data_IF_696906249564
#
_entry.id   IF_696906249564
#
_cell.length_a   1.000
_cell.length_b   1.000
_cell.length_c   1.000
_cell.angle_alpha   90.00
_cell.angle_beta   90.00
_cell.angle_gamma   90.00
#
_symmetry.space_group_name_H-M   'P 1'
#
loop_
_entity.id
_entity.type
_entity.pdbx_description
1 polymer ?
#
# COMPACT_ATOMS: atom_id res chain seq x y z
N UNK A 1 -14.96 -0.26 -15.98
CA UNK A 1 -13.80 0.23 -15.66
C UNK A 1 -13.22 -0.68 -14.62
N UNK A 2 -12.37 -1.95 -14.65
CA UNK A 2 -12.36 -2.35 -13.76
C UNK A 2 -11.03 -2.29 -12.13
N UNK A 3 -11.50 -2.09 -11.46
CA UNK A 3 -10.71 -1.80 -10.18
C UNK A 3 -9.77 -3.20 -9.71
N UNK A 4 -8.40 -3.14 -10.04
CA UNK A 4 -7.87 -3.51 -9.50
C UNK A 4 -6.43 -3.35 -9.28
N UNK A 5 -6.17 -2.57 -8.68
CA UNK A 5 -5.06 -1.55 -8.47
C UNK A 5 -4.09 -2.09 -7.42
N UNK A 6 -4.45 -2.43 -5.98
CA UNK A 6 -4.12 -3.17 -5.25
C UNK A 6 -3.11 -4.44 -4.97
N UNK A 7 -3.49 -5.42 -5.82
CA UNK A 7 -2.83 -6.88 -5.80
C UNK A 7 -1.79 -6.53 -6.78
N UNK A 8 -1.41 -5.38 -7.61
CA UNK A 8 -0.13 -5.27 -8.08
C UNK A 8 0.76 -4.31 -7.50
N UNK A 9 0.15 -4.00 -6.32
CA UNK A 9 1.27 -2.44 -5.30
C UNK A 9 1.10 -3.44 -4.43
N UNK A 10 0.46 -4.25 -4.07
CA UNK A 10 1.39 -5.21 -2.76
C UNK A 10 2.24 -6.42 -3.72
N UNK A 11 2.18 -6.55 -4.84
CA UNK A 11 3.36 -7.26 -5.26
C UNK A 11 4.56 -6.80 -5.49
N UNK A 12 4.03 -5.38 -5.97
CA UNK A 12 5.63 -4.32 -6.03
C UNK A 12 5.70 -3.95 -4.41
N UNK A 13 5.17 -3.64 -3.84
CA UNK A 13 5.45 -3.84 -1.92
C UNK A 13 6.74 -5.03 -1.63
N UNK A 14 6.21 -6.42 -1.71
CA UNK A 14 6.71 -7.47 -1.71
C UNK A 14 7.98 -7.69 -2.07
N UNK A 15 8.07 -7.00 -3.52
CA UNK A 15 9.15 -7.28 -4.13
C UNK A 15 10.47 -6.44 -3.88
N UNK A 16 9.87 -5.15 -3.58
CA UNK A 16 10.58 -4.03 -2.79
C UNK A 16 11.42 -4.46 -1.43
N UNK A 17 9.97 -5.07 -0.61
CA UNK A 17 10.69 -5.46 0.67
C UNK A 17 11.57 -6.30 0.94
N UNK A 18 11.54 -7.13 -0.04
CA UNK A 18 12.60 -8.32 -0.49
C UNK A 18 14.18 -7.86 -0.87
N UNK A 19 14.03 -6.52 -1.53
CA UNK A 19 15.20 -6.14 -2.10
C UNK A 19 15.71 -5.24 -0.70
N UNK A 20 15.07 -4.71 0.57
CA UNK A 20 15.84 -4.17 1.43
C UNK A 20 15.23 -2.75 1.37
N UNK A 21 14.47 -2.39 0.53
CA UNK A 21 13.81 -0.89 0.68
C UNK A 21 12.90 -0.47 1.56
N UNK A 22 13.20 0.45 2.58
CA UNK A 22 12.56 1.36 3.04
C UNK A 22 10.71 1.72 2.56
N UNK A 23 9.66 1.46 2.68
CA UNK A 23 8.44 1.58 2.49
C UNK A 23 7.57 2.24 2.94
N UNK A 24 6.91 3.49 2.13
CA UNK A 24 5.74 3.73 2.57
C UNK A 24 4.65 3.85 1.45
N UNK A 25 3.19 3.44 2.26
CA UNK A 25 2.11 3.17 0.99
C UNK A 25 1.23 3.96 1.28
N UNK A 26 1.14 4.80 0.23
CA UNK A 26 -0.13 5.98 0.25
C UNK A 26 -1.48 5.37 0.42
N UNK A 27 -1.86 4.92 1.79
CA UNK A 27 -3.99 4.31 1.28
C UNK A 27 -4.75 5.07 0.66
N UNK A 28 -4.97 6.46 0.60
CA UNK A 28 -5.55 6.95 0.05
C UNK A 28 -5.21 7.70 -1.77
N UNK A 29 -3.91 6.94 -1.96
CA UNK A 29 -3.50 6.60 -3.06
C UNK A 29 -3.95 5.32 -3.66
N UNK A 30 -4.31 4.12 -2.75
CA UNK A 30 -4.52 2.69 -3.42
C UNK A 30 -5.86 2.52 -3.67
N UNK A 31 -6.17 1.81 -4.77
CA UNK A 31 -7.83 0.98 -5.21
C UNK A 31 -7.60 -0.21 -4.41
N UNK A 32 -9.13 -0.60 -4.55
CA UNK A 32 -9.49 -2.49 -4.92
C UNK A 32 -10.66 -2.62 -5.57
N UNK A 33 -11.06 -4.12 -5.39
CA UNK A 33 -12.17 -4.19 -6.57
C UNK A 33 -13.29 -4.06 -4.96
N UNK A 34 -13.21 -4.50 -3.66
CA UNK A 34 -14.17 -3.81 -3.05
C UNK A 34 -13.68 -3.12 -1.62
N UNK A 35 -14.13 -2.47 -0.63
CA UNK A 35 -13.59 -2.13 0.88
C UNK A 35 -12.78 -2.96 1.40
N UNK A 36 -13.14 -3.98 1.57
CA UNK A 36 -13.07 -5.59 2.68
C UNK A 36 -11.20 -5.65 2.15
N UNK A 37 -11.71 -5.91 0.54
CA UNK A 37 -10.06 -5.96 0.40
C UNK A 37 -9.04 -5.17 0.51
N UNK A 38 -9.66 -4.00 0.12
CA UNK A 38 -8.87 -2.45 0.55
C UNK A 38 -7.89 -2.79 1.66
N UNK A 39 -9.12 -2.73 2.84
CA UNK A 39 -8.93 -2.59 4.55
C UNK A 39 -7.69 -4.35 4.53
N UNK A 40 -8.79 -5.13 3.95
CA UNK A 40 -7.56 -6.08 4.45
C UNK A 40 -5.75 -6.20 3.89
N UNK A 41 -5.72 -5.83 3.22
CA UNK A 41 -4.39 -5.19 2.69
C UNK A 41 -3.67 -4.08 3.54
N UNK A 42 -4.12 -2.88 4.31
CA UNK A 42 -3.62 -2.17 4.93
C UNK A 42 -3.52 -2.73 6.31
N UNK A 43 -4.20 -3.42 6.54
CA UNK A 43 -4.20 -3.60 7.92
C UNK A 43 -3.44 -4.83 8.62
N UNK A 44 -3.29 -5.39 7.33
CA UNK A 44 -2.41 -7.08 7.52
C UNK A 44 -1.48 -7.23 6.53
N UNK A 45 -1.69 -6.69 5.68
CA UNK A 45 -0.28 -6.63 4.76
C UNK A 45 0.84 -6.01 4.68
N UNK A 46 0.41 -5.09 4.48
CA UNK A 46 1.28 -3.37 4.41
C UNK A 46 1.96 -3.23 5.38
N UNK A 47 1.75 -3.34 7.18
CA UNK A 47 2.21 -3.35 8.30
C UNK A 47 3.17 -4.11 8.45
N UNK A 48 3.23 -5.14 8.15
CA UNK A 48 4.24 -6.18 8.10
C UNK A 48 5.51 -5.58 6.91
N UNK A 49 5.42 -5.44 5.72
CA UNK A 49 6.78 -4.63 4.97
C UNK A 49 6.78 -3.17 4.69
N UNK A 50 5.99 -2.44 5.12
CA UNK A 50 5.80 -0.93 4.92
C UNK A 50 5.29 0.06 5.88
N UNK A 51 5.26 1.04 6.08
CA UNK A 51 4.16 2.26 6.92
C UNK A 51 3.06 2.66 5.78
N UNK A 52 1.95 2.50 6.29
CA UNK A 52 1.37 2.46 5.97
C UNK A 52 1.14 4.29 6.49
N UNK A 53 0.54 4.96 5.32
CA UNK A 53 0.25 7.05 5.52
C UNK A 53 -0.58 7.54 4.49
N UNK A 54 -1.57 8.66 4.82
CA UNK A 54 -2.27 9.07 4.07
C UNK A 54 -1.21 9.89 2.36
N UNK A 55 -1.15 10.51 1.64
CA UNK A 55 -0.28 11.38 0.70
C UNK A 55 -0.30 12.63 1.61
N UNK A 56 -0.92 13.43 2.24
CA UNK A 56 -0.83 14.66 3.15
C UNK A 56 0.45 14.32 4.33
N UNK A 57 0.23 12.88 4.85
CA UNK A 57 1.39 12.97 5.82
C UNK A 57 2.84 12.68 5.46
N UNK A 58 2.72 11.89 4.00
CA UNK A 58 3.72 12.18 3.23
C UNK A 58 4.33 13.23 2.69
N UNK A 59 3.62 13.99 2.18
CA UNK A 59 4.12 15.40 1.65
C UNK A 59 4.72 16.22 2.89
N UNK A 60 3.95 16.23 3.73
CA UNK A 60 4.61 16.75 5.51
C UNK A 60 5.68 16.46 5.56
N UNK A 61 6.26 15.01 5.69
CA UNK A 61 7.54 14.85 5.91
C UNK A 61 8.82 14.62 4.83
N UNK A 62 8.49 15.32 3.96
CA UNK A 62 9.73 15.54 3.04
C UNK A 62 10.28 17.03 3.11
#
# INVERSE_FOLDING_TARGET
>A
MRYLDQHRVESTARNAWELGFNLIIAEDACSASSAEQHQGSMTHIFPRIARVRSTDEILAAL
#
